data_IF_661370880000
#
_entry.id   IF_661370880000
#
_cell.length_a   1.000
_cell.length_b   1.000
_cell.length_c   1.000
_cell.angle_alpha   90.00
_cell.angle_beta   90.00
_cell.angle_gamma   90.00
#
_symmetry.space_group_name_H-M   'P 1'
#
loop_
_entity.id
_entity.type
_entity.pdbx_description
1 polymer ?
#
# COMPACT_ATOMS: atom_id res chain seq x y z
N UNK A 1 0.10 16.03 21.81
CA UNK A 1 -1.13 15.58 20.64
C UNK A 1 -1.07 14.63 19.63
N UNK A 2 -2.03 13.79 19.72
CA UNK A 2 -2.14 12.71 17.94
C UNK A 2 -1.73 13.46 17.30
N UNK A 3 -1.23 12.69 16.43
CA UNK A 3 -0.98 13.42 14.93
C UNK A 3 -1.15 12.26 14.09
N UNK A 4 -1.55 12.51 12.56
CA UNK A 4 -1.32 11.44 11.24
C UNK A 4 -0.57 11.30 10.76
N UNK A 5 0.17 10.08 10.71
CA UNK A 5 1.26 9.64 10.17
C UNK A 5 0.79 8.50 9.37
N UNK A 6 1.41 8.31 8.00
CA UNK A 6 1.44 8.05 7.11
C UNK A 6 2.42 6.63 7.41
N UNK A 7 2.72 5.43 7.03
CA UNK A 7 4.02 4.01 6.74
C UNK A 7 3.70 3.60 5.59
N UNK A 8 4.46 3.44 4.88
CA UNK A 8 4.97 2.58 3.81
C UNK A 8 6.25 1.66 3.85
N UNK A 9 5.26 0.47 3.97
CA UNK A 9 6.47 -0.67 4.02
C UNK A 9 6.48 -1.77 2.91
N UNK A 10 7.46 -2.14 3.15
CA UNK A 10 7.48 -3.59 1.62
C UNK A 10 7.74 -5.13 2.32
N UNK A 11 7.23 -5.44 1.94
CA UNK A 11 7.18 -6.94 2.77
C UNK A 11 7.65 -7.87 1.49
N UNK A 12 8.68 -9.10 1.92
CA UNK A 12 9.13 -10.06 1.20
C UNK A 12 7.99 -10.91 0.46
N UNK A 13 8.36 -10.72 -1.29
CA UNK A 13 7.12 -10.99 -1.79
C UNK A 13 6.81 -12.78 -2.08
N UNK A 14 7.73 -13.51 -1.66
CA UNK A 14 8.26 -14.75 -1.45
C UNK A 14 7.17 -15.84 -0.82
N UNK A 15 6.31 -14.77 0.61
CA UNK A 15 5.44 -14.84 1.32
C UNK A 15 4.56 -15.88 1.00
N UNK A 16 3.52 -16.38 1.73
CA UNK A 16 2.27 -16.95 1.23
C UNK A 16 1.14 -15.58 1.74
N UNK A 17 -0.10 -15.31 0.85
CA UNK A 17 -0.91 -14.67 0.82
C UNK A 17 -1.18 -14.37 2.17
N UNK A 18 -1.86 -15.29 3.13
CA UNK A 18 -1.79 -15.65 4.64
C UNK A 18 -0.60 -15.16 5.36
N UNK A 19 0.50 -15.12 5.33
CA UNK A 19 1.61 -14.72 6.04
C UNK A 19 1.95 -13.57 5.73
N UNK A 20 1.98 -12.36 5.04
CA UNK A 20 1.70 -11.81 4.66
C UNK A 20 0.67 -10.38 5.76
N UNK A 21 -0.35 -11.21 5.38
CA UNK A 21 -1.92 -10.55 6.21
C UNK A 21 -1.61 -10.72 7.74
N UNK A 22 -1.04 -11.88 8.22
CA UNK A 22 -0.42 -12.06 9.44
C UNK A 22 0.63 -10.65 9.93
N UNK A 23 1.30 -10.47 9.04
CA UNK A 23 1.87 -9.65 9.06
C UNK A 23 1.74 -8.18 9.17
N UNK A 24 0.77 -7.92 8.53
CA UNK A 24 -0.25 -7.01 7.94
C UNK A 24 -1.10 -6.18 9.69
N UNK A 25 -1.22 -7.55 9.82
CA UNK A 25 -2.31 -7.61 11.34
C UNK A 25 -1.25 -7.43 12.25
N UNK A 26 0.26 -7.81 12.49
CA UNK A 26 0.73 -7.58 13.80
C UNK A 26 0.94 -6.31 13.50
N UNK A 27 1.18 -5.65 12.35
CA UNK A 27 1.80 -3.86 12.40
C UNK A 27 0.50 -3.41 13.17
N UNK A 28 -0.60 -3.75 12.37
CA UNK A 28 -2.02 -3.34 13.30
C UNK A 28 -1.90 -3.49 14.86
N UNK A 29 -1.67 -4.15 15.42
CA UNK A 29 -2.20 -4.58 16.36
C UNK A 29 -0.53 -3.82 17.45
N UNK A 30 0.28 -3.31 16.73
CA UNK A 30 1.38 -2.95 17.45
C UNK A 30 0.80 -1.32 17.61
N UNK A 31 -0.31 -0.87 16.72
CA UNK A 31 -0.19 0.75 16.97
C UNK A 31 -1.58 1.00 17.61
N UNK A 32 -2.90 -0.36 17.32
CA UNK A 32 -4.12 -0.25 17.95
C UNK A 32 -3.97 -0.20 20.16
N UNK A 33 -3.49 -0.75 20.60
CA UNK A 33 -3.39 -0.78 21.56
C UNK A 33 -3.03 0.68 22.73
N UNK A 34 -2.30 1.74 21.65
CA UNK A 34 -1.67 2.94 22.41
C UNK A 34 -2.33 3.76 22.26
N UNK A 35 -2.57 4.67 23.02
CA UNK A 35 -3.63 5.74 23.72
C UNK A 35 -3.94 6.80 22.33
N UNK A 36 -5.02 6.92 22.02
CA UNK A 36 -5.45 7.73 20.79
C UNK A 36 -4.99 7.67 19.09
N UNK A 37 -4.94 6.18 19.06
CA UNK A 37 -4.37 5.53 17.88
C UNK A 37 -5.42 5.18 17.09
N UNK A 38 -5.51 5.38 16.18
CA UNK A 38 -6.78 4.88 14.98
C UNK A 38 -6.48 4.53 13.68
N UNK A 39 -6.53 3.58 12.74
CA UNK A 39 -6.58 3.57 11.66
C UNK A 39 -7.25 4.17 10.49
N UNK A 40 -6.80 4.76 9.83
CA UNK A 40 -7.46 5.47 9.42
C UNK A 40 -7.91 4.74 7.53
N UNK A 41 -6.50 4.33 7.36
CA UNK A 41 -6.43 3.56 5.69
C UNK A 41 -5.54 2.58 5.97
N UNK A 42 -5.79 1.53 5.25
CA UNK A 42 -4.91 0.34 4.80
C UNK A 42 -5.34 -0.36 3.54
N UNK A 43 -3.92 0.23 2.67
CA UNK A 43 -4.17 -0.19 1.26
C UNK A 43 -3.81 -1.15 0.86
N UNK A 44 -3.24 -2.25 0.18
CA UNK A 44 -2.75 -3.14 -0.06
C UNK A 44 -2.37 -3.02 -1.78
N UNK A 45 -1.27 -2.74 -1.89
CA UNK A 45 -1.06 -2.66 -3.45
C UNK A 45 -0.45 -3.68 -4.17
N UNK A 46 -0.08 -4.74 -3.69
CA UNK A 46 0.30 -6.09 -4.04
C UNK A 46 1.71 -5.81 -4.42
N UNK A 47 2.14 -7.00 -4.95
CA UNK A 47 3.52 -7.52 -5.80
C UNK A 47 4.22 -6.57 -6.64
N UNK A 48 4.98 -6.09 -6.70
CA UNK A 48 5.73 -5.18 -7.81
C UNK A 48 7.00 -5.35 -7.61
N UNK A 49 7.56 -4.90 -8.73
CA UNK A 49 8.96 -5.05 -9.12
C UNK A 49 9.65 -3.62 -8.40
N UNK A 50 10.96 -4.34 -7.66
CA UNK A 50 12.06 -3.35 -7.40
C UNK A 50 13.12 -3.06 -8.13
N UNK A 51 13.17 -1.78 -7.78
CA UNK A 51 14.25 -1.13 -8.93
C UNK A 51 15.84 -1.93 -8.85
N UNK A 52 16.00 -2.29 -7.59
CA UNK A 52 17.25 -2.97 -7.50
C UNK A 52 16.80 -4.32 -5.98
N UNK A 53 17.97 -5.06 -6.17
CA UNK A 53 17.20 -6.29 -4.95
C UNK A 53 17.71 -5.77 -3.94
N UNK A 54 16.82 -5.76 -2.88
CA UNK A 54 16.79 -5.50 -1.64
C UNK A 54 16.89 -7.21 -0.82
N UNK A 55 18.60 -7.39 0.05
CA UNK A 55 17.99 -8.89 0.53
C UNK A 55 17.69 -10.13 -0.43
N UNK A 56 18.36 -9.73 -1.46
CA UNK A 56 18.41 -10.66 -2.42
C UNK A 56 17.10 -11.15 -3.38
N UNK A 57 15.32 -10.22 -2.86
CA UNK A 57 14.37 -9.97 -2.98
C UNK A 57 14.15 -9.14 -4.54
N UNK A 58 13.76 -9.45 -5.89
CA UNK A 58 13.70 -8.70 -6.85
C UNK A 58 11.94 -8.16 -6.83
N UNK A 59 11.23 -8.74 -6.31
CA UNK A 59 9.49 -8.02 -5.70
C UNK A 59 9.60 -8.43 -4.22
N UNK A 60 8.71 -6.99 -4.17
CA UNK A 60 7.63 -6.64 -2.60
C UNK A 60 6.61 -6.67 -2.64
N UNK A 61 5.98 -6.64 -1.93
CA UNK A 61 4.66 -6.61 -1.82
C UNK A 61 4.37 -4.76 -0.54
N UNK A 62 3.93 -4.51 -1.45
CA UNK A 62 3.53 -2.97 -0.75
C UNK A 62 2.42 -2.59 -0.01
N UNK A 63 2.67 -2.00 1.20
CA UNK A 63 1.14 -1.99 2.14
C UNK A 63 1.61 -0.32 2.08
N UNK A 64 0.33 0.51 2.19
CA UNK A 64 0.36 1.68 2.78
C UNK A 64 -0.87 1.90 3.86
N UNK A 65 -0.12 2.40 4.76
CA UNK A 65 -1.37 2.43 6.33
C UNK A 65 -1.34 3.37 6.72
N UNK A 66 -2.44 4.40 6.74
CA UNK A 66 -2.49 5.71 7.65
C UNK A 66 -3.03 5.70 8.92
N UNK A 67 -2.49 6.31 9.77
CA UNK A 67 -2.93 5.76 11.41
C UNK A 67 -3.04 7.23 11.79
N UNK A 68 -3.56 7.57 13.24
CA UNK A 68 -3.27 8.77 13.79
C UNK A 68 -2.46 8.16 15.56
N UNK A 69 -2.21 8.53 15.83
CA UNK A 69 -1.37 8.41 16.96
C UNK A 69 -0.57 9.45 17.79
N UNK A 70 0.07 8.89 18.70
CA UNK A 70 1.19 10.12 19.77
C UNK A 70 2.17 9.65 18.84
N UNK A 71 3.48 10.75 19.39
CA UNK A 71 4.73 11.02 18.79
C UNK A 71 5.85 9.62 18.82
N UNK A 72 5.15 9.21 20.21
CA UNK A 72 5.80 7.52 20.37
C UNK A 72 5.82 6.16 19.61
N UNK A 73 4.80 6.71 18.80
CA UNK A 73 4.56 5.45 18.08
C UNK A 73 5.43 5.31 16.80
N UNK A 74 5.61 6.23 15.99
CA UNK A 74 6.97 6.30 14.80
C UNK A 74 8.21 5.65 15.03
N UNK A 75 8.76 6.05 16.30
CA UNK A 75 9.44 4.80 16.91
C UNK A 75 10.00 3.72 17.13
N UNK A 76 8.47 3.42 17.88
CA UNK A 76 7.95 1.54 18.21
C UNK A 76 8.40 1.00 16.60
N UNK A 77 7.58 1.59 15.65
CA UNK A 77 7.41 1.05 14.17
C UNK A 77 8.24 1.24 13.45
N UNK A 78 9.49 2.22 13.35
CA UNK A 78 10.82 2.29 12.99
C UNK A 78 11.69 1.05 13.68
N UNK A 79 11.38 0.93 14.91
CA UNK A 79 12.38 -0.39 15.40
C UNK A 79 11.73 -1.56 14.88
N UNK A 80 10.04 -2.08 15.04
CA UNK A 80 9.94 -3.19 14.46
C UNK A 80 10.26 -3.61 13.29
N UNK A 81 10.29 -2.75 12.16
CA UNK A 81 10.68 -2.53 10.52
C UNK A 81 11.87 -3.04 10.91
N UNK A 82 12.80 -2.47 11.77
CA UNK A 82 14.41 -3.37 11.52
C UNK A 82 14.61 -4.51 11.68
N UNK A 83 13.89 -4.54 13.04
CA UNK A 83 14.11 -6.28 13.72
C UNK A 83 13.36 -7.34 12.87
N UNK A 84 12.26 -6.87 12.13
CA UNK A 84 11.49 -7.87 11.56
C UNK A 84 11.89 -7.92 10.15
N UNK A 85 12.55 -9.68 10.02
CA UNK A 85 13.33 -10.05 8.87
C UNK A 85 12.10 -10.26 7.73
N UNK A 86 10.84 -10.35 7.78
CA UNK A 86 9.79 -10.71 6.89
C UNK A 86 9.67 -9.00 5.99
N UNK A 87 10.31 -7.80 6.44
CA UNK A 87 10.04 -6.30 6.01
C UNK A 87 11.84 -5.88 5.50
N UNK A 88 11.15 -5.55 4.32
CA UNK A 88 12.31 -5.09 3.08
C UNK A 88 12.62 -3.85 3.79
N UNK A 89 11.87 -2.89 3.81
CA UNK A 89 11.51 -1.70 3.90
C UNK A 89 10.54 -0.83 4.62
N UNK A 90 10.74 -0.04 5.56
CA UNK A 90 9.59 0.36 5.67
C UNK A 90 10.09 2.24 6.48
N UNK A 91 9.25 3.13 6.18
CA UNK A 91 9.49 4.45 6.23
C UNK A 91 8.03 4.81 6.38
N UNK A 92 7.96 5.65 8.13
CA UNK A 92 6.93 6.34 8.48
C UNK A 92 7.32 7.93 8.05
N UNK A 93 6.30 8.64 8.27
CA UNK A 93 5.94 9.83 7.60
C UNK A 93 5.07 10.48 8.36
N UNK A 94 4.73 12.17 8.68
CA UNK A 94 3.66 12.90 9.23
C UNK A 94 2.94 12.99 8.07
N UNK A 95 1.89 12.30 7.98
CA UNK A 95 0.64 12.97 7.01
C UNK A 95 0.08 14.41 6.69
N UNK A 96 0.73 14.60 5.80
CA UNK A 96 0.32 16.65 5.64
C UNK A 96 -1.02 16.05 4.60
N UNK A 97 -2.01 17.02 5.27
CA UNK A 97 -3.39 17.08 4.80
C UNK A 97 -3.82 18.13 3.42
N UNK A 98 -2.89 18.63 3.57
CA UNK A 98 -2.82 19.94 2.33
C UNK A 98 -2.28 18.74 1.22
N UNK A 99 -1.30 18.37 0.67
CA UNK A 99 -0.51 17.89 -0.13
C UNK A 99 -1.02 16.05 -0.62
N UNK A 100 -1.72 15.50 0.85
CA UNK A 100 -2.75 14.45 0.47
C UNK A 100 -3.89 14.40 -0.74
N UNK A 101 -4.72 15.71 -0.47
CA UNK A 101 -5.72 16.04 -0.78
C UNK A 101 -5.40 16.16 -2.53
N UNK A 102 -4.52 16.86 -2.90
CA UNK A 102 -3.92 17.11 -4.29
C UNK A 102 -4.11 15.76 -4.90
N UNK A 103 -3.03 14.72 -4.34
CA UNK A 103 -2.90 13.40 -4.70
C UNK A 103 -4.22 12.84 -5.49
N UNK A 104 -5.29 12.78 -4.15
CA UNK A 104 -6.55 12.36 -4.26
C UNK A 104 -7.71 12.91 -5.24
N UNK A 105 -7.01 14.32 -5.67
CA UNK A 105 -8.47 15.11 -6.83
C UNK A 105 -7.15 14.55 -8.10
N UNK A 106 -6.38 14.50 -8.31
CA UNK A 106 -5.16 13.90 -9.06
C UNK A 106 -5.62 12.31 -9.54
N UNK A 107 -5.74 11.99 -8.76
CA UNK A 107 -6.33 10.17 -9.18
C UNK A 107 -7.41 10.28 -9.16
N UNK A 108 -8.26 10.95 -9.02
CA UNK A 108 -9.76 11.15 -9.43
C UNK A 108 -10.21 11.55 -11.19
N UNK A 109 -9.04 12.10 -11.52
CA UNK A 109 -8.96 12.49 -12.82
C UNK A 109 -8.65 11.21 -13.90
N UNK A 110 -9.73 11.22 -14.90
CA UNK A 110 -9.82 10.05 -15.45
C UNK A 110 -8.56 10.25 -16.86
N UNK A 111 -8.01 8.96 -16.78
CA UNK A 111 -6.65 9.01 -17.82
C UNK A 111 -7.44 8.72 -19.19
N UNK A 112 -7.67 10.27 -19.39
CA UNK A 112 -8.04 10.49 -20.96
C UNK A 112 -6.73 10.63 -22.08
N UNK A 113 -6.45 8.88 -22.13
CA UNK A 113 -5.59 9.12 -23.77
C UNK A 113 -5.18 7.09 -23.76
N UNK A 114 -6.09 6.61 -23.95
CA UNK A 114 -5.57 5.49 -24.97
C UNK A 114 -6.89 5.47 -25.76
N UNK A 115 -6.15 5.93 -27.33
CA UNK A 115 -6.82 6.03 -28.64
C UNK A 115 -7.73 4.48 -29.28
N UNK A 116 -8.75 4.58 -28.89
CA UNK A 116 -9.43 3.46 -29.93
C UNK A 116 -9.95 3.83 -31.23
N UNK A 117 -8.87 2.68 -32.01
CA UNK A 117 -8.89 2.46 -33.45
C UNK A 117 -8.69 0.97 -33.49
N UNK A 118 -9.65 -0.01 -33.64
CA UNK A 118 -9.94 -0.68 -34.47
C UNK A 118 -9.50 -1.21 -35.73
N UNK A 119 -9.64 -2.89 -35.68
CA UNK A 119 -9.46 -3.73 -36.58
C UNK A 119 -10.78 -4.37 -36.58
N UNK A 120 -12.01 -4.38 -37.48
CA UNK A 120 -12.58 -5.15 -37.75
C UNK A 120 -12.90 -6.43 -37.93
N UNK A 121 -13.80 -7.95 -37.75
CA UNK A 121 -14.49 -8.22 -38.96
C UNK A 121 -15.66 -9.77 -38.29
N UNK A 122 -16.77 -9.75 -38.40
CA UNK A 122 -17.66 -10.54 -38.70
C UNK A 122 -18.72 -10.38 -38.18
N UNK A 123 -19.35 -10.20 -39.39
CA UNK A 123 -20.63 -10.75 -40.04
C UNK A 123 -21.89 -11.17 -39.67
N UNK A 124 -22.88 -10.63 -39.45
CA UNK A 124 -24.13 -10.70 -40.21
C UNK A 124 -24.96 -11.99 -39.63
N UNK A 125 -25.78 -11.70 -38.28
CA UNK A 125 -26.55 -12.83 -38.19
C UNK A 125 -27.60 -13.14 -39.07
N UNK A 126 -28.00 -14.18 -39.84
CA UNK A 126 -28.86 -14.92 -40.74
C UNK A 126 -30.02 -15.25 -40.28
N UNK A 127 -31.06 -14.91 -40.28
CA UNK A 127 -32.46 -15.55 -39.60
C UNK A 127 -32.36 -17.12 -40.15
N UNK A 128 -33.45 -17.94 -39.55
CA UNK A 128 -34.05 -19.38 -40.02
C UNK A 128 -34.49 -19.92 -38.49
N UNK A 129 -36.30 -19.70 -38.38
CA UNK A 129 -37.16 -20.71 -39.41
C UNK A 129 -37.02 -22.23 -38.48
#
# INVERSE_FOLDING_TARGET
MPQDYETLYIVKADLPDEDIDKEIESITKLIEPEEGSSIIELSKWGKKRLAYSIKKQRYGFYVLLRFTALPSVPEKLTRHFRFNENILKGIVVIYDHAAGREIEAEEKKPVASAPAEESKSADTSNNEA
#
